data_IF_104694824440
#
_entry.id   IF_104694824440
#
_cell.length_a   1.000
_cell.length_b   1.000
_cell.length_c   1.000
_cell.angle_alpha   90.00
_cell.angle_beta   90.00
_cell.angle_gamma   90.00
#
_symmetry.space_group_name_H-M   'P 1'
#
loop_
_entity.id
_entity.type
_entity.pdbx_description
1 polymer ?
#
# COMPACT_ATOMS: atom_id res chain seq x y z
N UNK A 1 -17.83 -16.83 18.34
CA UNK A 1 -16.83 -16.61 17.51
C UNK A 1 -15.97 -16.09 19.11
N UNK A 2 -14.49 -15.99 18.71
CA UNK A 2 -13.63 -15.35 19.74
C UNK A 2 -13.94 -14.09 19.33
N UNK A 3 -14.05 -12.83 20.09
CA UNK A 3 -13.89 -10.99 20.18
C UNK A 3 -13.08 -10.77 19.21
N UNK A 4 -12.97 -9.76 18.56
CA UNK A 4 -12.74 -8.99 17.40
C UNK A 4 -11.57 -8.74 18.10
N UNK A 5 -10.47 -8.50 17.28
CA UNK A 5 -8.90 -8.03 17.91
C UNK A 5 -8.79 -6.66 18.02
N UNK A 6 -8.59 -5.93 19.05
CA UNK A 6 -8.22 -4.78 19.87
C UNK A 6 -7.24 -4.32 19.43
N UNK A 7 -7.29 -2.86 19.24
CA UNK A 7 -5.52 -1.99 18.84
C UNK A 7 -5.07 -2.07 20.84
N UNK A 8 -6.08 -2.06 21.74
CA UNK A 8 -5.35 -2.34 22.95
C UNK A 8 -4.48 -4.16 23.15
N UNK A 9 -5.15 -5.00 22.45
CA UNK A 9 -4.51 -6.13 22.21
C UNK A 9 -3.06 -5.80 21.65
N UNK A 10 -3.15 -5.18 20.62
CA UNK A 10 -1.96 -5.44 19.47
C UNK A 10 -1.05 -4.61 19.84
N UNK A 11 -1.24 -3.22 20.62
CA UNK A 11 -0.12 -2.33 21.34
C UNK A 11 0.76 -3.27 22.53
N UNK A 12 0.17 -4.03 23.10
CA UNK A 12 0.91 -5.76 24.24
C UNK A 12 1.94 -5.49 23.47
N UNK A 13 1.91 -6.05 22.02
CA UNK A 13 2.92 -7.05 21.50
C UNK A 13 4.36 -5.99 21.31
N UNK A 14 4.32 -5.07 21.52
CA UNK A 14 5.30 -3.61 21.20
C UNK A 14 5.77 -3.82 20.06
N UNK A 15 5.30 -4.39 18.98
CA UNK A 15 5.86 -4.42 17.53
C UNK A 15 5.19 -3.47 16.64
N UNK A 16 5.39 -2.73 15.14
CA UNK A 16 4.74 -2.38 14.95
C UNK A 16 4.02 -3.11 13.83
N UNK A 17 2.37 -3.00 13.09
CA UNK A 17 1.67 -4.14 13.09
C UNK A 17 0.53 -3.10 11.40
N UNK A 18 1.25 -3.66 10.08
CA UNK A 18 -0.13 -3.03 9.03
C UNK A 18 -0.78 -3.95 9.11
N UNK A 19 -2.32 -3.54 8.81
CA UNK A 19 -3.29 -4.33 8.12
C UNK A 19 -3.00 -3.78 6.36
N UNK A 20 -3.71 -5.17 6.21
CA UNK A 20 -3.76 -5.53 4.64
C UNK A 20 -5.22 -5.76 4.17
N UNK A 21 -6.18 -5.33 3.05
CA UNK A 21 -7.53 -5.60 2.55
C UNK A 21 -7.37 -5.75 1.24
N UNK A 22 -7.80 -6.88 0.84
CA UNK A 22 -7.99 -7.28 -0.35
C UNK A 22 -9.64 -7.20 -0.42
N UNK A 23 -10.18 -6.18 -1.34
CA UNK A 23 -11.75 -6.52 -0.95
C UNK A 23 -11.98 -7.36 -2.36
N UNK A 24 -11.17 -7.69 -3.32
CA UNK A 24 -11.78 -8.61 -4.85
C UNK A 24 -11.68 -10.12 -3.93
N UNK A 25 -11.09 -10.54 -2.57
CA UNK A 25 -10.81 -11.93 -1.85
C UNK A 25 -11.88 -11.58 -0.71
N UNK A 26 -12.52 -10.90 -0.44
CA UNK A 26 -12.94 -10.03 1.03
C UNK A 26 -11.78 -10.76 1.86
N UNK A 27 -10.42 -10.39 1.80
CA UNK A 27 -9.48 -10.70 2.50
C UNK A 27 -8.60 -9.72 3.39
N UNK A 28 -8.60 -9.87 5.43
CA UNK A 28 -8.19 -8.79 6.29
C UNK A 28 -7.52 -9.54 6.60
N UNK A 29 -6.33 -8.92 6.68
CA UNK A 29 -5.03 -9.43 7.10
C UNK A 29 -4.42 -8.57 8.13
N UNK A 30 -4.08 -8.52 9.37
CA UNK A 30 -2.91 -8.09 10.31
C UNK A 30 -1.52 -9.06 9.91
N UNK A 31 -0.45 -7.83 9.54
CA UNK A 31 1.11 -7.93 9.31
C UNK A 31 1.86 -7.65 10.07
N UNK A 32 2.84 -8.50 10.24
CA UNK A 32 4.46 -8.35 11.30
C UNK A 32 4.96 -7.76 10.14
N UNK A 33 6.43 -7.69 10.48
CA UNK A 33 7.43 -7.10 9.84
C UNK A 33 8.51 -8.60 9.90
N UNK A 34 8.86 -8.99 8.47
CA UNK A 34 9.55 -9.88 8.82
C UNK A 34 11.46 -9.61 8.35
N UNK A 35 11.25 -8.33 7.43
CA UNK A 35 13.24 -7.67 7.19
C UNK A 35 12.24 -5.87 6.78
N UNK A 36 13.37 -5.41 7.31
CA UNK A 36 13.49 -4.01 7.28
C UNK A 36 14.88 -3.88 7.20
N UNK A 37 15.03 -2.67 5.78
CA UNK A 37 16.29 -2.17 5.46
C UNK A 37 16.01 -0.77 4.35
N UNK A 38 16.80 0.01 5.03
CA UNK A 38 16.77 1.23 4.47
C UNK A 38 15.48 1.97 3.75
N UNK A 39 14.74 1.94 4.66
CA UNK A 39 13.24 2.40 4.82
C UNK A 39 12.36 1.29 3.70
N UNK A 40 13.28 0.66 3.70
CA UNK A 40 12.06 -0.73 2.89
C UNK A 40 11.82 -1.52 4.04
N UNK A 41 10.39 -2.03 4.02
CA UNK A 41 9.77 -3.12 4.75
C UNK A 41 8.90 -4.22 4.33
N UNK A 42 9.60 -5.78 4.69
CA UNK A 42 8.33 -6.47 4.64
C UNK A 42 7.98 -6.87 5.39
N UNK A 43 6.32 -6.66 4.86
CA UNK A 43 5.41 -7.37 6.11
C UNK A 43 4.87 -9.06 5.44
N UNK A 44 4.17 -9.36 6.43
CA UNK A 44 3.97 -11.11 6.34
C UNK A 44 2.58 -11.14 6.97
N UNK A 45 2.14 -11.66 6.38
CA UNK A 45 0.46 -12.55 6.79
C UNK A 45 1.20 -13.93 7.27
N UNK A 46 0.57 -14.35 8.60
CA UNK A 46 0.73 -15.98 8.87
C UNK A 46 0.66 -17.05 7.92
N UNK A 47 0.12 -16.72 6.98
CA UNK A 47 0.28 -17.91 5.59
C UNK A 47 0.98 -17.55 4.58
N UNK A 48 1.75 -16.66 5.40
CA UNK A 48 3.16 -16.61 4.41
C UNK A 48 2.92 -15.28 3.31
N UNK A 49 2.17 -14.94 2.85
CA UNK A 49 2.03 -13.44 1.98
C UNK A 49 2.82 -12.68 2.27
N UNK A 50 3.26 -11.93 1.61
CA UNK A 50 4.25 -10.82 1.87
C UNK A 50 4.07 -9.26 0.98
N UNK A 51 4.21 -8.35 1.66
CA UNK A 51 4.36 -6.92 0.90
C UNK A 51 5.29 -6.44 1.34
N UNK A 52 6.28 -5.65 -0.26
CA UNK A 52 7.43 -4.85 0.45
C UNK A 52 6.70 -3.58 0.17
N UNK A 53 7.49 -2.76 1.58
CA UNK A 53 6.58 -1.10 0.96
C UNK A 53 8.38 -0.74 1.47
N UNK A 54 8.13 0.30 0.15
CA UNK A 54 9.11 1.99 0.81
C UNK A 54 8.42 2.45 1.26
N UNK A 55 9.45 3.29 2.62
CA UNK A 55 8.15 4.33 3.04
C UNK A 55 6.60 4.32 3.05
N UNK A 56 5.82 3.29 3.17
CA UNK A 56 4.58 3.13 2.80
C UNK A 56 4.10 2.54 1.53
N UNK A 57 4.89 2.65 0.39
CA UNK A 57 4.50 2.72 -1.12
C UNK A 57 4.99 1.35 -1.39
N UNK A 58 4.08 0.77 -1.30
CA UNK A 58 4.33 -1.00 -2.28
C UNK A 58 4.65 -0.89 -3.38
N UNK A 59 5.75 -1.84 -3.53
CA UNK A 59 7.04 -1.91 -4.39
C UNK A 59 7.13 -3.44 -4.72
N UNK A 60 6.31 -4.56 -3.98
CA UNK A 60 6.07 -6.51 -4.41
C UNK A 60 5.56 -6.45 -3.85
N UNK A 61 4.89 -7.84 -4.43
CA UNK A 61 3.84 -8.77 -3.63
C UNK A 61 4.38 -9.87 -3.51
N UNK A 62 4.33 -10.50 -2.76
CA UNK A 62 4.44 -12.34 -2.60
C UNK A 62 3.46 -13.24 -2.29
N UNK A 63 2.52 -14.19 -2.86
CA UNK A 63 2.10 -15.46 -2.61
C UNK A 63 0.45 -15.32 -3.09
N UNK A 64 0.43 -14.35 -3.45
CA UNK A 64 -0.89 -14.13 -3.74
C UNK A 64 -1.65 -14.30 -5.21
N UNK A 65 -0.21 -14.81 -6.43
CA UNK A 65 -0.70 -15.57 -7.62
C UNK A 65 -0.02 -14.24 -8.65
N UNK A 66 -1.05 -13.25 -8.76
CA UNK A 66 -0.99 -12.20 -9.97
C UNK A 66 -0.22 -11.40 -9.04
N UNK A 67 1.30 -11.41 -8.78
CA UNK A 67 1.98 -10.39 -7.62
C UNK A 67 3.00 -9.88 -8.29
N UNK A 68 2.65 -8.39 -7.70
CA UNK A 68 3.82 -7.51 -8.67
C UNK A 68 4.90 -7.73 -8.18
N UNK A 69 5.60 -8.01 -8.73
CA UNK A 69 6.93 -8.63 -9.18
C UNK A 69 8.37 -7.75 -8.15
N UNK A 70 8.03 -6.18 -8.68
CA UNK A 70 8.76 -5.21 -8.30
C UNK A 70 7.99 -3.85 -9.00
N UNK A 71 8.18 -2.84 -8.58
CA UNK A 71 8.02 -1.60 -9.21
C UNK A 71 9.21 -0.17 -8.69
N UNK A 72 8.96 0.34 -9.72
CA UNK A 72 9.73 1.37 -10.08
C UNK A 72 8.72 2.72 -9.82
N UNK A 73 8.92 3.29 -8.54
CA UNK A 73 8.00 3.50 -8.22
C UNK A 73 8.34 5.05 -7.40
N UNK A 74 7.74 6.51 -7.52
CA UNK A 74 7.82 7.37 -6.42
C UNK A 74 8.47 7.43 -5.08
N UNK A 75 9.34 8.23 -4.71
CA UNK A 75 9.19 9.04 -3.04
C UNK A 75 8.39 8.85 -2.62
N UNK A 76 7.34 8.85 -1.07
CA UNK A 76 6.47 8.91 -0.30
C UNK A 76 6.58 10.60 -0.40
N UNK A 77 7.94 11.38 -0.77
CA UNK A 77 7.65 12.48 -0.15
C UNK A 77 7.43 13.59 -1.73
N UNK A 78 7.58 12.61 -3.33
CA UNK A 78 7.05 12.93 -4.19
C UNK A 78 5.45 12.42 -4.46
N UNK A 79 5.02 11.29 -3.91
CA UNK A 79 3.51 11.64 -3.71
C UNK A 79 3.09 12.78 -2.97
N UNK A 80 3.58 13.11 -1.85
CA UNK A 80 2.90 14.79 -1.26
C UNK A 80 2.78 15.96 -1.90
N UNK A 81 3.81 15.66 -2.95
CA UNK A 81 3.76 17.03 -4.05
C UNK A 81 2.66 17.58 -4.47
N UNK A 82 1.45 18.45 -5.04
CA UNK A 82 0.76 18.95 -5.31
C UNK A 82 0.85 19.15 -6.64
N UNK A 83 0.47 18.33 -8.08
CA UNK A 83 1.42 18.82 -9.03
C UNK A 83 2.46 18.06 -9.72
N UNK A 84 2.78 17.35 -8.63
CA UNK A 84 4.09 16.85 -8.62
C UNK A 84 4.00 15.24 -10.12
N UNK A 85 4.89 14.90 -10.90
CA UNK A 85 4.55 14.04 -11.74
C UNK A 85 5.76 13.38 -11.83
N UNK A 86 5.73 12.17 -12.46
CA UNK A 86 6.81 11.03 -12.40
C UNK A 86 6.25 9.94 -13.23
N UNK A 87 7.30 9.04 -13.49
CA UNK A 87 6.70 7.48 -14.34
C UNK A 87 6.90 6.51 -13.01
N UNK A 88 5.46 5.43 -13.40
CA UNK A 88 5.72 4.60 -12.33
C UNK A 88 5.60 3.42 -13.24
N UNK A 89 6.55 2.48 -13.04
CA UNK A 89 6.79 1.60 -13.99
C UNK A 89 6.49 -0.10 -13.00
N UNK A 90 5.49 -1.03 -13.39
CA UNK A 90 5.29 -1.65 -12.78
C UNK A 90 5.92 -3.18 -13.50
N UNK A 91 6.02 -4.00 -12.57
CA UNK A 91 6.78 -5.63 -13.03
C UNK A 91 5.56 -6.74 -12.62
N UNK A 92 4.80 -7.03 -13.36
CA UNK A 92 3.60 -8.15 -13.06
C UNK A 92 3.73 -9.55 -13.16
N UNK A 93 3.66 -10.59 -12.15
CA UNK A 93 3.95 -12.22 -12.95
C UNK A 93 2.33 -11.91 -13.52
N UNK A 94 2.67 -12.34 -14.70
CA UNK A 94 1.23 -12.65 -16.02
C UNK A 94 1.10 -14.36 -15.74
N UNK A 95 0.04 -15.12 -16.13
CA UNK A 95 -0.34 -16.44 -16.07
C UNK A 95 0.87 -17.41 -16.10
N UNK A 96 1.40 -16.80 -17.13
CA UNK A 96 2.10 -17.91 -17.66
C UNK A 96 3.40 -17.36 -17.28
N UNK A 97 3.96 -17.45 -15.93
CA UNK A 97 5.12 -17.48 -14.76
C UNK A 97 5.88 -16.16 -15.71
N UNK A 98 5.13 -15.36 -16.90
CA UNK A 98 6.05 -14.52 -17.53
C UNK A 98 6.03 -12.62 -16.76
N UNK A 99 6.69 -12.06 -16.50
CA UNK A 99 7.09 -10.89 -16.18
C UNK A 99 6.23 -9.84 -17.01
N UNK A 100 5.42 -9.02 -16.51
CA UNK A 100 4.83 -8.10 -17.67
C UNK A 100 4.80 -6.69 -17.57
N UNK A 101 6.06 -5.78 -17.92
CA UNK A 101 6.35 -4.34 -17.80
C UNK A 101 4.79 -3.42 -18.37
N UNK A 102 4.61 -2.62 -17.32
CA UNK A 102 3.55 -1.17 -18.00
C UNK A 102 3.86 -0.27 -16.88
N UNK A 103 4.16 0.41 -18.01
CA UNK A 103 4.94 1.91 -17.25
C UNK A 103 3.56 3.20 -17.87
N UNK A 104 3.62 3.88 -16.64
CA UNK A 104 2.10 5.15 -16.54
C UNK A 104 3.22 6.65 -16.06
N UNK A 105 2.40 7.67 -16.95
CA UNK A 105 2.79 9.09 -16.38
C UNK A 105 1.77 8.94 -15.83
N UNK A 106 2.52 9.94 -14.62
CA UNK A 106 1.27 9.92 -13.18
C UNK A 106 1.51 11.24 -13.00
N UNK A 107 0.56 11.62 -12.50
CA UNK A 107 0.21 13.38 -12.06
C UNK A 107 -0.31 13.10 -10.00
N UNK A 108 0.23 13.90 -9.35
CA UNK A 108 -0.31 14.35 -8.01
C UNK A 108 -1.07 14.99 -7.56
N UNK A 109 -2.26 14.83 -6.68
CA UNK A 109 -3.34 15.96 -6.53
C UNK A 109 -3.44 15.88 -4.90
N UNK A 110 -3.03 16.99 -4.65
CA UNK A 110 -3.69 17.42 -3.51
C UNK A 110 -5.45 17.10 -3.41
N UNK A 111 -5.54 16.18 -2.40
CA UNK A 111 -7.27 15.71 -1.85
C UNK A 111 -8.11 16.30 -0.80
N UNK A 112 -7.24 17.53 0.06
CA UNK A 112 -7.68 18.08 1.03
C UNK A 112 -7.15 17.72 2.08
N UNK A 113 -7.42 17.96 3.26
CA UNK A 113 -7.54 17.11 4.71
C UNK A 113 -8.55 16.41 5.58
N UNK A 114 -8.36 15.70 6.19
CA UNK A 114 -9.40 15.01 6.60
C UNK A 114 -9.32 13.99 8.04
N UNK A 115 -9.95 13.46 8.71
CA UNK A 115 -10.02 12.85 9.73
C UNK A 115 -10.37 11.38 9.46
N UNK A 116 -9.25 10.41 9.85
CA UNK A 116 -9.45 8.87 9.55
C UNK A 116 -9.46 8.28 10.94
N UNK A 117 -10.35 7.13 10.57
CA UNK A 117 -10.50 6.03 11.93
C UNK A 117 -9.15 5.09 11.85
N UNK A 118 -8.51 4.27 12.36
CA UNK A 118 -7.72 3.65 11.88
C UNK A 118 -7.54 2.49 13.36
N UNK A 119 -8.70 1.09 13.26
CA UNK A 119 -8.40 0.81 14.93
C UNK A 119 -8.57 1.84 15.88
N UNK A 120 -9.95 2.87 15.73
CA UNK A 120 -10.11 3.13 17.04
C UNK A 120 -9.17 4.57 17.20
N UNK A 121 -8.31 4.75 16.94
CA UNK A 121 -7.77 5.50 16.76
C UNK A 121 -7.43 7.03 15.31
N UNK A 122 -8.10 8.01 16.04
CA UNK A 122 -8.15 9.14 14.96
C UNK A 122 -7.08 9.50 14.60
N UNK A 123 -6.94 9.70 13.00
CA UNK A 123 -5.78 10.96 12.85
C UNK A 123 -5.92 11.91 11.56
N UNK A 124 -4.95 12.96 11.74
CA UNK A 124 -5.89 14.13 11.08
C UNK A 124 -4.23 13.95 9.89
N UNK A 125 -5.39 14.00 8.67
CA UNK A 125 -4.31 13.37 7.70
C UNK A 125 -4.54 14.25 6.75
N UNK A 126 -3.41 14.65 5.64
CA UNK A 126 -3.47 14.98 4.06
C UNK A 126 -3.61 14.07 3.16
N UNK A 127 -4.82 14.26 2.23
CA UNK A 127 -4.90 13.29 1.07
C UNK A 127 -4.59 13.77 -0.29
N UNK A 128 -3.52 12.52 -0.96
CA UNK A 128 -3.30 12.90 -2.36
C UNK A 128 -3.57 11.41 -3.07
N UNK A 129 -4.30 11.74 -4.30
CA UNK A 129 -4.15 11.33 -5.25
C UNK A 129 -3.20 10.82 -6.34
N UNK A 130 -2.69 9.80 -6.86
CA UNK A 130 -2.06 9.81 -7.63
C UNK A 130 -2.43 9.15 -9.08
N UNK A 131 -2.66 10.19 -10.02
CA UNK A 131 -3.48 9.41 -11.50
C UNK A 131 -2.13 9.17 -12.39
N UNK A 132 -2.31 7.90 -12.83
CA UNK A 132 -1.71 7.28 -13.58
C UNK A 132 -2.04 6.98 -14.58
N UNK A 133 -1.46 7.26 -16.11
CA UNK A 133 -2.32 6.97 -17.37
C UNK A 133 -1.05 6.26 -18.34
N UNK A 134 -2.00 5.51 -19.68
CA UNK A 134 -1.15 4.98 -20.29
C UNK A 134 -2.15 4.61 -21.70
N UNK A 135 -2.05 4.58 -22.30
CA UNK A 135 -2.71 4.57 -23.43
C UNK A 135 -4.01 3.41 -23.62
N UNK A 136 -3.77 2.02 -23.00
CA UNK A 136 -4.62 1.42 -22.94
C UNK A 136 -5.19 1.23 -21.05
N UNK A 137 -5.36 2.57 -20.48
CA UNK A 137 -6.22 3.12 -19.36
C UNK A 137 -5.68 3.75 -18.08
N UNK A 138 -5.91 4.09 -17.21
CA UNK A 138 -5.70 4.70 -16.21
C UNK A 138 -5.88 4.14 -15.27
N UNK A 139 -4.74 4.45 -13.81
CA UNK A 139 -5.48 3.77 -12.38
C UNK A 139 -5.06 5.11 -11.65
N UNK A 140 -5.67 4.85 -10.63
CA UNK A 140 -5.54 5.76 -9.11
C UNK A 140 -5.17 5.64 -7.96
N UNK A 141 -3.86 5.37 -7.74
CA UNK A 141 -3.50 5.47 -6.19
C UNK A 141 -4.03 6.67 -5.05
N UNK A 142 -4.32 6.01 -3.75
CA UNK A 142 -4.77 6.95 -3.07
C UNK A 142 -3.95 7.07 -1.31
N UNK A 143 -3.63 7.88 -1.16
CA UNK A 143 -2.79 8.14 0.01
C UNK A 143 -2.98 9.12 1.15
N UNK A 144 -2.89 8.79 2.12
CA UNK A 144 -3.33 9.98 3.36
C UNK A 144 -2.20 9.33 4.43
N UNK A 145 -1.24 11.25 4.14
CA UNK A 145 -0.08 10.93 5.15
C UNK A 145 -0.66 11.77 6.32
N UNK A 146 -0.13 11.57 7.19
CA UNK A 146 0.48 12.14 8.93
C UNK A 146 1.51 12.95 8.83
N UNK A 147 1.86 14.10 8.25
CA UNK A 147 3.70 14.66 8.24
C UNK A 147 4.04 13.83 7.25
N UNK A 148 5.26 13.09 7.86
CA UNK A 148 5.82 12.26 6.39
C UNK A 148 5.39 11.20 6.12
N UNK A 149 4.48 10.24 6.83
CA UNK A 149 4.69 9.11 7.14
C UNK A 149 3.12 8.85 6.19
N UNK A 150 2.72 7.68 5.18
CA UNK A 150 1.55 7.44 5.32
C UNK A 150 0.95 6.41 5.97
N UNK A 151 -0.19 6.70 6.57
CA UNK A 151 -1.31 6.06 7.71
C UNK A 151 -2.02 5.25 6.85
N UNK A 152 -2.56 5.58 5.80
CA UNK A 152 -3.25 4.93 4.83
C UNK A 152 -3.00 4.97 3.65
N UNK A 153 -2.94 4.08 2.24
CA UNK A 153 -3.05 3.89 1.22
C UNK A 153 -3.80 2.80 0.93
N UNK A 154 -4.51 3.15 -0.68
CA UNK A 154 -5.13 2.34 -1.61
C UNK A 154 -4.27 1.97 -2.96
N UNK A 155 -3.45 0.90 -2.78
CA UNK A 155 -2.60 1.09 -3.92
C UNK A 155 -2.88 -0.64 -5.07
N UNK A 156 -2.23 0.13 -6.24
CA UNK A 156 -2.72 -1.39 -7.63
C UNK A 156 -1.81 -2.34 -6.82
N UNK A 157 -2.45 -3.54 -6.91
CA UNK A 157 -1.24 -4.41 -6.52
C UNK A 157 -1.22 -5.24 -7.77
N UNK A 158 -2.43 -5.37 -8.48
CA UNK A 158 -2.05 -6.28 -10.20
C UNK A 158 -3.18 -5.90 -10.64
N UNK A 159 -3.46 -6.40 -11.53
CA UNK A 159 -4.60 -6.42 -12.89
C UNK A 159 -5.53 -7.08 -12.51
N UNK A 160 -5.09 -8.55 -11.61
CA UNK A 160 -5.92 -9.38 -11.21
C UNK A 160 -6.68 -9.12 -9.69
N UNK A 161 -5.69 -8.56 -9.37
CA UNK A 161 -6.23 -8.10 -7.84
C UNK A 161 -6.57 -6.88 -7.58
N UNK A 162 -6.04 -5.99 -8.54
CA UNK A 162 -7.16 -5.04 -8.18
C UNK A 162 -5.97 -4.07 -7.02
N UNK A 163 -6.86 -3.31 -6.01
CA UNK A 163 -6.30 -2.46 -5.54
C UNK A 163 -6.15 -3.66 -3.80
N UNK A 164 -5.05 -2.96 -3.19
CA UNK A 164 -4.81 -3.23 -1.98
C UNK A 164 -5.00 -1.99 -0.96
N UNK A 165 -5.88 -2.19 0.35
CA UNK A 165 -5.49 -1.27 1.19
C UNK A 165 -4.83 -1.54 2.24
N UNK A 166 -3.98 -0.82 2.54
CA UNK A 166 -3.36 -0.13 3.56
C UNK A 166 -3.30 0.59 4.53
N UNK A 167 -3.07 0.24 6.16
CA UNK A 167 -3.80 1.23 7.28
C UNK A 167 -2.51 0.48 8.46
N UNK A 168 -1.90 1.09 8.24
CA UNK A 168 -0.60 1.50 9.70
C UNK A 168 -1.68 1.62 11.23
N UNK A 169 -1.42 0.45 11.83
CA UNK A 169 -2.60 0.20 12.44
C UNK A 169 -1.50 0.53 14.08
N UNK A 170 0.01 -0.15 13.84
CA UNK A 170 0.80 0.58 14.96
C UNK A 170 2.11 0.34 14.58
N UNK A 171 2.64 1.62 15.14
CA UNK A 171 3.95 2.44 14.67
C UNK A 171 5.25 1.71 15.16
#
# INVERSE_FOLDING_TARGET
>A
APAPVTRADLEKFGVPILRAVIPVRSADALLTITDAKGGTVTWSTTDGTTFTQRDGVLIQTRGLGPDLMSAQAPSAAALRTDGGTHQRVYFFLGENDGTTRRTYDCTVTAAGTEEIEIFARTHKVEKFTETCARPQGSITNTFWFEGPVIRKSKQLASGGLGFIDFEQVID
#
